data_IF_835469351764
#
_entry.id   IF_835469351764
#
_cell.length_a   1.000
_cell.length_b   1.000
_cell.length_c   1.000
_cell.angle_alpha   90.00
_cell.angle_beta   90.00
_cell.angle_gamma   90.00
#
_symmetry.space_group_name_H-M   'P 1'
#
loop_
_entity.id
_entity.type
_entity.pdbx_description
1 polymer ?
#
# COMPACT_ATOMS: atom_id res chain seq x y z
N UNK A 1 55.35 -7.29 -20.37
CA UNK A 1 53.92 -7.98 -20.27
C UNK A 1 53.45 -6.83 -19.40
N UNK A 2 52.46 -6.31 -19.76
CA UNK A 2 51.45 -5.62 -19.07
C UNK A 2 50.68 -5.96 -17.92
N UNK A 3 50.63 -5.07 -16.61
CA UNK A 3 50.12 -4.99 -15.28
C UNK A 3 49.39 -4.22 -15.35
N UNK A 4 48.87 -3.45 -16.35
CA UNK A 4 47.82 -2.63 -16.28
C UNK A 4 46.67 -3.21 -16.74
N UNK A 5 45.95 -3.98 -17.12
CA UNK A 5 44.75 -4.75 -17.99
C UNK A 5 44.02 -5.42 -16.47
N UNK A 6 44.65 -5.99 -15.31
CA UNK A 6 43.73 -6.52 -14.17
C UNK A 6 42.49 -5.33 -13.30
N UNK A 7 43.82 -4.08 -13.43
CA UNK A 7 43.17 -2.92 -12.70
C UNK A 7 41.60 -2.63 -12.41
N UNK A 8 41.49 -2.41 -13.78
CA UNK A 8 40.28 -1.79 -14.72
C UNK A 8 39.14 -2.85 -14.36
N UNK A 9 38.84 -4.55 -14.57
CA UNK A 9 38.23 -5.03 -14.28
C UNK A 9 37.60 -5.10 -12.74
N UNK A 10 38.69 -5.18 -11.61
CA UNK A 10 38.13 -4.98 -10.87
C UNK A 10 36.83 -3.68 -9.85
N UNK A 11 37.27 -2.45 -10.52
CA UNK A 11 36.64 -1.13 -10.09
C UNK A 11 34.97 -1.47 -10.94
N UNK A 12 34.71 -2.75 -11.59
CA UNK A 12 33.53 -2.65 -12.57
C UNK A 12 32.58 -3.53 -11.59
N UNK A 13 32.69 -4.69 -11.10
CA UNK A 13 32.48 -5.19 -10.77
C UNK A 13 32.07 -5.40 -8.66
N UNK A 14 32.63 -4.18 -7.72
CA UNK A 14 32.10 -3.44 -7.02
C UNK A 14 30.93 -2.20 -7.24
N UNK A 15 30.65 -1.93 -8.38
CA UNK A 15 29.73 -0.42 -8.34
C UNK A 15 28.41 -1.19 -8.86
N UNK A 16 28.05 -2.22 -9.16
CA UNK A 16 26.71 -2.85 -8.70
C UNK A 16 26.19 -3.10 -7.73
N UNK A 17 26.51 -3.44 -6.89
CA UNK A 17 25.53 -3.63 -5.67
C UNK A 17 25.15 -2.00 -5.00
N UNK A 18 26.14 -1.20 -4.94
CA UNK A 18 25.82 0.27 -4.54
C UNK A 18 24.75 1.29 -5.29
N UNK A 19 24.45 0.87 -6.47
CA UNK A 19 23.52 1.15 -7.03
C UNK A 19 22.24 0.39 -6.84
N UNK A 20 21.79 -0.61 -6.76
CA UNK A 20 20.90 -1.47 -6.64
C UNK A 20 20.27 -0.73 -5.19
N UNK A 21 21.07 -0.68 -4.11
CA UNK A 21 20.90 -0.28 -2.65
C UNK A 21 20.53 0.86 -2.75
N UNK A 22 20.90 1.61 -3.72
CA UNK A 22 20.37 3.29 -3.81
C UNK A 22 19.02 3.42 -4.70
N UNK A 23 18.64 2.46 -5.62
CA UNK A 23 17.29 2.45 -5.90
C UNK A 23 16.40 1.58 -5.59
N UNK A 24 16.62 1.07 -4.07
CA UNK A 24 15.65 0.67 -3.40
C UNK A 24 15.24 1.34 -2.07
N UNK A 25 15.95 2.17 -1.99
CA UNK A 25 15.87 3.55 -0.82
C UNK A 25 14.75 4.55 -1.87
N UNK A 26 15.26 4.55 -2.92
CA UNK A 26 14.23 5.83 -3.50
C UNK A 26 12.99 5.28 -3.85
N UNK A 27 12.41 3.89 -3.79
CA UNK A 27 11.40 3.45 -4.28
C UNK A 27 10.45 3.64 -2.94
N UNK A 28 11.09 3.30 -1.64
CA UNK A 28 10.67 3.58 -0.47
C UNK A 28 10.22 4.68 -0.27
N UNK A 29 11.25 5.68 -0.30
CA UNK A 29 10.83 7.33 -0.38
C UNK A 29 9.81 7.47 -0.91
N UNK A 30 9.69 7.24 -2.26
CA UNK A 30 8.77 7.72 -3.28
C UNK A 30 7.13 7.03 -2.84
N UNK A 31 7.19 5.78 -2.19
CA UNK A 31 5.93 5.11 -1.51
C UNK A 31 5.88 6.06 -0.17
N UNK A 32 6.20 6.12 0.68
CA UNK A 32 6.28 6.92 1.71
C UNK A 32 5.55 8.63 1.93
N UNK A 33 6.39 9.60 0.60
CA UNK A 33 6.24 10.73 0.34
C UNK A 33 4.52 10.38 -0.82
N UNK A 34 4.43 10.16 -1.24
CA UNK A 34 3.16 9.51 -1.55
C UNK A 34 1.93 9.35 -0.67
N UNK A 35 2.55 8.40 0.20
CA UNK A 35 1.51 8.32 1.77
C UNK A 35 1.32 9.82 2.46
N UNK A 36 2.15 9.96 2.58
CA UNK A 36 1.80 11.06 3.26
C UNK A 36 1.14 12.30 2.46
N UNK A 37 1.37 12.42 1.23
CA UNK A 37 0.72 13.18 0.18
C UNK A 37 -1.11 12.91 0.03
N UNK A 38 -1.36 11.77 0.17
CA UNK A 38 -2.70 11.24 -0.12
C UNK A 38 -3.43 10.79 0.98
N UNK A 39 -2.31 10.10 1.94
CA UNK A 39 -3.64 9.65 3.21
C UNK A 39 -2.31 10.11 4.66
N UNK A 40 -2.32 11.38 4.57
CA UNK A 40 -1.48 11.75 5.79
C UNK A 40 -2.41 11.09 7.30
N UNK A 41 -3.38 11.30 7.57
CA UNK A 41 -3.98 10.48 8.40
C UNK A 41 -4.71 8.54 8.16
N UNK A 42 -3.83 7.53 8.65
CA UNK A 42 -4.37 6.33 8.35
C UNK A 42 -5.74 6.06 8.85
N UNK A 43 -6.42 6.93 10.24
CA UNK A 43 -7.39 6.86 10.21
C UNK A 43 -8.69 6.85 9.11
N UNK A 44 -8.19 7.96 8.46
CA UNK A 44 -9.44 8.43 7.50
C UNK A 44 -9.33 8.08 5.93
N UNK A 45 -8.15 7.48 5.60
CA UNK A 45 -7.47 7.10 4.53
C UNK A 45 -6.84 6.13 4.52
N UNK A 46 -7.05 4.97 3.51
CA UNK A 46 -6.31 3.43 3.34
C UNK A 46 -5.24 3.65 2.58
N UNK A 47 -3.88 3.86 3.17
CA UNK A 47 -2.33 3.57 2.44
C UNK A 47 -1.72 2.59 3.28
N UNK A 48 -1.37 1.28 2.60
CA UNK A 48 -0.74 0.20 2.96
C UNK A 48 0.54 -0.34 2.50
N UNK A 49 1.02 0.68 1.17
CA UNK A 49 1.79 0.17 -0.17
C UNK A 49 2.86 0.17 0.81
N UNK A 50 3.75 -1.39 0.03
CA UNK A 50 4.91 -2.10 -0.14
C UNK A 50 5.47 -2.29 -1.60
N UNK A 51 6.70 -1.97 -1.29
CA UNK A 51 7.46 -2.71 -2.20
C UNK A 51 8.26 -4.35 -1.80
N UNK A 52 8.19 -5.13 -2.41
CA UNK A 52 9.73 -6.22 -2.87
C UNK A 52 9.97 -6.15 -3.80
N UNK A 53 11.83 -6.82 -3.69
CA UNK A 53 12.01 -7.32 -4.90
C UNK A 53 12.00 -9.14 -5.41
N UNK A 54 11.66 -8.88 -6.35
CA UNK A 54 11.30 -10.46 -7.16
C UNK A 54 12.23 -10.91 -7.53
N UNK A 55 13.23 -9.82 -8.10
CA UNK A 55 14.40 -10.23 -8.47
C UNK A 55 15.62 -9.08 -8.73
N UNK A 56 16.74 -9.54 -9.15
CA UNK A 56 17.75 -7.93 -8.81
C UNK A 56 16.64 -6.94 -9.66
N UNK A 57 16.06 -6.61 -10.57
CA UNK A 57 15.42 -5.41 -11.50
C UNK A 57 14.15 -5.62 -11.45
N UNK A 58 12.90 -6.30 -10.53
CA UNK A 58 11.39 -6.23 -10.83
C UNK A 58 11.32 -6.35 -9.89
N UNK A 59 10.34 -5.14 -9.06
CA UNK A 59 9.51 -4.76 -7.88
C UNK A 59 7.98 -5.36 -7.92
N UNK A 60 7.64 -6.02 -6.80
CA UNK A 60 6.18 -5.99 -6.82
C UNK A 60 5.45 -5.45 -5.67
N UNK A 61 5.14 -4.35 -6.10
CA UNK A 61 3.89 -3.48 -5.59
C UNK A 61 2.50 -4.04 -4.78
N UNK A 62 2.78 -4.37 -3.45
CA UNK A 62 1.81 -4.78 -2.88
C UNK A 62 1.14 -3.82 -1.56
N UNK A 63 0.00 -4.59 -1.29
CA UNK A 63 -0.74 -3.87 -0.37
C UNK A 63 -1.98 -3.23 -0.76
N UNK A 64 -3.31 -1.67 -0.04
CA UNK A 64 -4.37 -1.69 -0.28
C UNK A 64 -4.11 -0.23 0.02
N UNK A 65 -4.41 0.10 -1.35
CA UNK A 65 -5.23 1.95 -0.91
C UNK A 65 -6.47 2.51 -1.74
N UNK A 66 -7.65 3.23 -0.90
CA UNK A 66 -8.69 3.82 -1.24
C UNK A 66 -8.36 5.35 -2.08
N UNK A 67 -6.90 5.85 -2.63
CA UNK A 67 -7.44 6.83 -3.51
C UNK A 67 -6.51 6.12 -4.94
N UNK A 68 -7.19 6.34 -5.67
CA UNK A 68 -6.45 5.82 -7.10
C UNK A 68 -5.33 6.89 -7.36
N UNK A 69 -5.68 8.11 -7.52
CA UNK A 69 -5.01 9.02 -7.79
C UNK A 69 -3.78 8.82 -7.10
N UNK A 70 -3.48 8.24 -5.75
CA UNK A 70 -2.35 7.85 -4.94
C UNK A 70 -0.90 6.94 -5.75
N UNK A 71 -2.47 5.89 -6.27
CA UNK A 71 -1.31 4.90 -7.20
C UNK A 71 -1.14 5.41 -8.38
N UNK A 72 -2.03 5.80 -9.16
CA UNK A 72 -1.48 6.54 -10.39
C UNK A 72 -0.16 7.25 -10.38
N UNK A 73 -0.15 8.02 -9.65
CA UNK A 73 1.41 9.08 -8.95
C UNK A 73 2.26 8.17 -8.82
N UNK A 74 2.24 6.83 -8.00
CA UNK A 74 2.93 6.06 -7.80
C UNK A 74 3.73 5.57 -8.98
N UNK A 75 2.71 5.09 -9.87
CA UNK A 75 3.35 4.32 -11.29
C UNK A 75 3.81 5.11 -11.95
N UNK A 76 3.26 6.57 -12.27
CA UNK A 76 3.98 7.45 -13.19
C UNK A 76 4.56 7.76 -12.88
N UNK A 77 5.67 7.74 -11.16
CA UNK A 77 7.32 8.26 -10.56
C UNK A 77 7.95 7.43 -10.61
N UNK A 78 7.19 5.85 -11.09
CA UNK A 78 8.39 5.10 -11.16
C UNK A 78 8.66 4.90 -12.82
N UNK A 79 7.56 4.61 -13.32
CA UNK A 79 7.62 4.77 -15.27
C UNK A 79 8.37 5.44 -15.89
N UNK A 80 8.93 6.90 -14.99
CA UNK A 80 9.50 8.27 -15.53
C UNK A 80 10.88 7.90 -14.75
N UNK A 81 11.33 6.90 -13.64
CA UNK A 81 12.31 6.51 -13.15
C UNK A 81 13.08 5.38 -13.66
N UNK A 82 12.30 4.81 -14.75
CA UNK A 82 12.98 3.72 -15.30
C UNK A 82 12.94 2.21 -14.36
N UNK A 83 12.24 2.20 -13.52
CA UNK A 83 11.56 1.10 -12.85
C UNK A 83 10.95 -0.25 -12.91
N UNK A 84 11.04 -1.25 -13.24
CA UNK A 84 10.26 -2.37 -13.65
C UNK A 84 9.84 -2.72 -12.39
N UNK A 85 8.15 -2.93 -12.36
CA UNK A 85 7.54 -3.60 -11.29
C UNK A 85 6.68 -4.33 -11.52
N UNK A 86 5.73 -5.14 -11.22
CA UNK A 86 4.58 -5.90 -11.18
C UNK A 86 3.31 -4.69 -9.97
N UNK A 87 2.70 -4.26 -10.55
CA UNK A 87 1.37 -3.76 -9.76
C UNK A 87 0.24 -4.79 -8.80
N UNK A 88 0.69 -4.98 -7.76
CA UNK A 88 -0.73 -6.08 -6.75
C UNK A 88 -1.07 -5.03 -5.97
N UNK A 89 -1.35 -3.43 -6.15
CA UNK A 89 -2.52 -3.07 -5.58
C UNK A 89 -3.41 -2.93 -5.55
N UNK A 90 -4.23 -3.49 -3.78
CA UNK A 90 -5.84 -3.58 -4.16
C UNK A 90 -6.16 -2.41 -4.22
N UNK A 91 -6.97 -2.28 -4.85
CA UNK A 91 -7.77 -0.55 -4.94
C UNK A 91 -9.05 -1.06 -4.50
N UNK A 92 -9.20 -0.09 -3.29
CA UNK A 92 -10.68 -0.06 -2.31
C UNK A 92 -11.59 0.80 -2.77
N UNK A 93 -12.92 0.89 -2.49
CA UNK A 93 -13.78 0.03 -2.11
C UNK A 93 -13.43 -1.58 -3.06
N UNK A 94 -13.00 -2.56 -1.95
CA UNK A 94 -13.03 -3.66 -3.35
C UNK A 94 -14.14 -4.32 -4.39
N UNK A 95 -13.68 -4.80 -5.46
CA UNK A 95 -14.27 -4.76 -6.82
C UNK A 95 -15.63 -5.82 -6.67
N UNK A 96 -14.99 -6.79 -5.64
CA UNK A 96 -16.03 -8.06 -5.61
C UNK A 96 -17.25 -7.61 -4.73
N UNK A 97 -17.21 -6.48 -4.06
CA UNK A 97 -18.53 -5.61 -3.58
C UNK A 97 -19.39 -5.28 -4.13
N UNK A 98 -19.01 -5.30 -6.11
CA UNK A 98 -19.67 -4.67 -6.52
C UNK A 98 -20.44 -3.55 -6.30
N UNK A 99 -22.26 -3.46 -5.99
CA UNK A 99 -22.54 -2.27 -5.33
C UNK A 99 -22.88 -2.49 -4.51
N UNK A 100 -22.38 -2.95 -3.33
CA UNK A 100 -22.55 -3.38 -1.87
C UNK A 100 -21.73 -2.39 -1.36
N UNK A 101 -20.97 -1.24 -1.49
CA UNK A 101 -20.44 -0.57 -1.24
C UNK A 101 -21.02 0.09 0.27
N UNK A 102 -22.14 -0.27 0.23
CA UNK A 102 -22.93 0.91 1.35
C UNK A 102 -23.82 0.33 2.41
N UNK A 103 -23.19 -0.05 3.45
CA UNK A 103 -23.97 -0.47 4.80
C UNK A 103 -24.47 0.69 5.76
N UNK A 104 -25.22 -0.16 6.67
CA UNK A 104 -25.95 0.75 8.12
C UNK A 104 -25.87 -0.45 8.67
N UNK A 105 -25.53 0.21 10.26
CA UNK A 105 -26.14 -0.34 11.05
C UNK A 105 -26.89 -0.85 11.66
N UNK A 106 -27.47 -2.18 12.34
CA UNK A 106 -29.02 -3.01 12.50
C UNK A 106 -28.74 -3.60 13.91
N UNK A 107 -27.64 -3.29 14.72
CA UNK A 107 -27.23 -3.43 15.89
C UNK A 107 -27.76 -2.31 16.68
N UNK A 108 -27.84 -2.37 17.86
CA UNK A 108 -28.02 -1.03 18.99
C UNK A 108 -26.41 -0.36 18.96
N UNK A 109 -25.38 -1.57 19.16
CA UNK A 109 -24.04 -0.96 19.37
C UNK A 109 -23.60 -2.18 18.78
N UNK A 110 -22.41 -1.76 17.65
CA UNK A 110 -21.49 -2.60 16.95
C UNK A 110 -20.25 -2.40 17.30
N UNK A 111 -19.63 -2.96 17.48
CA UNK A 111 -17.54 -3.06 17.86
C UNK A 111 -16.80 -2.93 17.00
N UNK A 112 -16.60 -1.60 16.56
CA UNK A 112 -15.48 -1.60 15.30
C UNK A 112 -13.69 -2.28 16.12
N UNK A 113 -13.48 -2.97 14.66
CA UNK A 113 -11.92 -3.58 15.71
C UNK A 113 -11.26 -3.37 15.01
N UNK A 114 -9.75 -3.11 15.70
CA UNK A 114 -8.61 -2.67 14.60
C UNK A 114 -8.28 -3.79 13.53
N UNK A 115 -8.55 -5.42 14.16
CA UNK A 115 -8.13 -6.08 12.77
C UNK A 115 -9.02 -7.48 12.61
N UNK A 116 -10.19 -8.10 11.84
CA UNK A 116 -10.98 -9.14 11.38
C UNK A 116 -11.23 -10.57 12.27
N UNK A 117 -11.29 -10.01 13.74
CA UNK A 117 -10.66 -11.34 14.67
C UNK A 117 -12.16 -10.91 16.00
N UNK A 118 -12.30 -11.56 16.84
CA UNK A 118 -13.05 -10.76 17.89
C UNK A 118 -12.05 -10.80 19.38
N UNK A 119 -11.09 -10.97 19.01
CA UNK A 119 -9.91 -10.61 20.45
C UNK A 119 -8.85 -9.59 19.86
N UNK A 120 -9.35 -8.95 18.66
CA UNK A 120 -8.86 -8.15 18.47
C UNK A 120 -9.40 -6.51 19.29
N UNK A 121 -8.01 -5.54 19.39
CA UNK A 121 -8.51 -4.72 20.25
C UNK A 121 -9.82 -3.71 19.38
N UNK A 122 -10.27 -2.87 20.30
CA UNK A 122 -11.96 -2.35 20.00
C UNK A 122 -11.47 -0.99 19.66
N UNK A 123 -11.40 -0.56 18.81
CA UNK A 123 -11.43 0.85 18.07
C UNK A 123 -12.02 1.97 18.30
N UNK A 124 -13.04 1.66 18.10
CA UNK A 124 -14.20 2.82 18.25
C UNK A 124 -15.82 1.48 17.97
N UNK A 125 -16.88 2.19 18.33
CA UNK A 125 -18.39 1.70 18.21
C UNK A 125 -18.95 2.58 17.10
N UNK A 126 -19.97 1.66 16.44
CA UNK A 126 -20.88 2.49 15.70
C UNK A 126 -22.56 2.32 16.24
N UNK A 127 -23.43 3.11 16.76
CA UNK A 127 -24.87 3.33 17.15
C UNK A 127 -25.66 2.77 15.54
N UNK A 128 -26.81 2.22 16.09
CA UNK A 128 -28.11 1.94 14.98
C UNK A 128 -28.45 2.94 14.68
N UNK A 129 -28.45 3.07 12.89
CA UNK A 129 -28.67 3.90 12.22
C UNK A 129 -27.45 4.23 11.47
N UNK A 130 -25.91 4.18 12.42
CA UNK A 130 -24.64 4.57 11.51
C UNK A 130 -24.79 4.16 10.35
N UNK A 131 -24.46 5.09 8.87
CA UNK A 131 -24.26 4.59 7.67
C UNK A 131 -22.83 4.17 7.72
N UNK A 132 -22.46 3.24 6.88
CA UNK A 132 -21.08 2.77 6.62
C UNK A 132 -20.60 2.74 5.10
N UNK A 133 -19.44 3.20 4.70
CA UNK A 133 -18.74 3.08 3.49
C UNK A 133 -17.90 1.35 3.84
N UNK A 134 -18.73 0.32 3.03
CA UNK A 134 -17.86 -1.03 2.98
C UNK A 134 -16.23 -0.94 2.04
N UNK A 135 -15.22 -0.95 2.44
CA UNK A 135 -14.35 -0.92 1.69
C UNK A 135 -13.84 -2.09 1.19
N UNK A 136 -14.33 -3.45 1.85
CA UNK A 136 -13.26 -4.59 1.70
C UNK A 136 -14.41 -6.24 2.64
N UNK A 137 -14.77 -7.25 1.83
CA UNK A 137 -15.04 -8.29 3.15
C UNK A 137 -13.84 -9.28 3.16
N UNK A 138 -13.72 -9.95 4.82
CA UNK A 138 -13.05 -10.74 4.71
C UNK A 138 -13.51 -11.76 5.51
N UNK A 139 -13.89 -13.17 5.00
CA UNK A 139 -14.53 -14.28 6.01
C UNK A 139 -15.03 -13.73 7.16
N UNK A 140 -16.16 -12.95 6.54
CA UNK A 140 -17.62 -12.27 7.56
C UNK A 140 -17.20 -11.03 8.11
N UNK A 141 -15.84 -10.75 8.01
CA UNK A 141 -15.89 -8.82 8.06
C UNK A 141 -15.89 -8.00 7.65
N UNK A 142 -16.41 -7.31 7.93
CA UNK A 142 -16.11 -6.07 6.60
C UNK A 142 -15.29 -4.77 7.26
N UNK A 143 -14.68 -4.31 6.33
CA UNK A 143 -13.63 -3.55 6.30
C UNK A 143 -14.62 -2.28 6.07
N UNK A 144 -15.05 -1.37 6.83
CA UNK A 144 -15.76 0.17 7.11
C UNK A 144 -15.07 1.01 7.40
N UNK A 145 -15.65 2.13 7.13
CA UNK A 145 -15.60 3.49 7.02
C UNK A 145 -16.64 4.12 7.67
N UNK A 146 -16.79 5.03 9.02
CA UNK A 146 -17.60 5.31 9.39
C UNK A 146 -17.72 7.40 9.53
N UNK A 147 -18.90 7.94 9.09
CA UNK A 147 -18.87 9.51 8.98
C UNK A 147 -18.08 10.01 9.63
N UNK A 148 -17.34 9.84 10.93
CA UNK A 148 -16.47 10.85 11.38
C UNK A 148 -15.55 10.07 10.98
N UNK A 149 -14.95 9.30 10.13
CA UNK A 149 -13.88 8.49 9.65
C UNK A 149 -13.19 8.06 10.48
N UNK A 150 -13.47 7.60 11.39
CA UNK A 150 -13.13 6.11 11.65
C UNK A 150 -13.09 4.44 10.87
#
# INVERSE_FOLDING_TARGET
>A
MNTSTVKTILCFLLIIPIMANARSNDMQTWIERIGRQYAPDSRTAVYTVSSELLNDSIHILKGKCDNRQAIETLLRTLDTAGISYINAIKLLPDRRLGEKTRGIVTVCCAHLRSEPRHSAEMVSQAILGTPLLILEEQKGWYRVQTPDNY
#
